data_IF_537477330787
#
_entry.id   IF_537477330787
#
_cell.length_a   1.000
_cell.length_b   1.000
_cell.length_c   1.000
_cell.angle_alpha   90.00
_cell.angle_beta   90.00
_cell.angle_gamma   90.00
#
_symmetry.space_group_name_H-M   'P 1'
#
loop_
_entity.id
_entity.type
_entity.pdbx_description
1 polymer ?
#
# COMPACT_ATOMS: atom_id res chain seq x y z
N UNK A 1 -21.83 19.12 24.76
CA UNK A 1 -21.00 18.24 23.41
C UNK A 1 -21.12 16.71 24.10
N UNK A 2 -21.61 15.86 23.68
CA UNK A 2 -21.71 14.57 24.63
C UNK A 2 -20.64 13.64 24.04
N UNK A 3 -19.87 13.32 25.57
CA UNK A 3 -19.22 11.65 25.83
C UNK A 3 -20.04 10.34 25.85
N UNK A 4 -19.84 9.85 24.65
CA UNK A 4 -20.64 8.47 24.48
C UNK A 4 -19.99 8.07 25.92
N UNK A 5 -19.97 7.82 27.03
CA UNK A 5 -19.37 6.97 28.32
C UNK A 5 -19.71 5.56 27.40
N UNK A 6 -18.96 4.04 27.66
CA UNK A 6 -18.89 2.76 28.47
C UNK A 6 -19.57 2.63 29.90
N UNK A 7 -20.00 1.83 29.80
CA UNK A 7 -20.61 0.83 31.00
C UNK A 7 -19.78 1.24 32.53
N UNK A 8 -18.58 1.32 32.19
CA UNK A 8 -17.99 1.60 33.35
C UNK A 8 -17.28 2.54 34.24
N UNK A 9 -17.35 3.94 33.07
CA UNK A 9 -17.05 5.35 33.30
C UNK A 9 -15.67 5.59 33.04
N UNK A 10 -14.69 4.66 32.31
CA UNK A 10 -13.02 4.44 32.05
C UNK A 10 -13.09 5.60 30.81
N UNK A 11 -12.20 6.48 30.84
CA UNK A 11 -11.50 7.08 29.90
C UNK A 11 -10.77 5.82 29.14
N UNK A 12 -11.62 5.27 27.68
CA UNK A 12 -10.94 4.42 27.00
C UNK A 12 -9.90 4.98 26.27
N UNK A 13 -8.56 5.38 26.89
CA UNK A 13 -7.42 5.42 26.31
C UNK A 13 -6.93 4.84 24.54
N UNK A 14 -6.84 5.77 24.06
CA UNK A 14 -6.75 5.03 22.43
C UNK A 14 -5.71 4.23 22.54
N UNK A 15 -6.02 3.18 21.89
CA UNK A 15 -5.21 1.92 21.69
C UNK A 15 -4.94 1.07 20.56
N UNK A 16 -3.69 1.09 20.11
CA UNK A 16 -3.90 -0.15 19.08
C UNK A 16 -3.30 0.94 17.86
N UNK A 17 -2.70 0.15 16.68
CA UNK A 17 -2.88 0.74 15.23
C UNK A 17 -3.63 0.11 14.26
N UNK A 18 -4.00 0.94 13.51
CA UNK A 18 -5.34 0.72 12.09
C UNK A 18 -4.09 0.44 10.93
N UNK A 19 -4.50 -0.35 10.33
CA UNK A 19 -3.78 -0.35 9.49
C UNK A 19 -4.35 -0.55 8.06
N UNK A 20 -4.50 0.75 7.16
CA UNK A 20 -5.06 0.89 5.92
C UNK A 20 -4.50 0.87 4.91
N UNK A 21 -5.27 1.05 3.34
CA UNK A 21 -4.54 1.04 2.11
C UNK A 21 -4.97 0.02 0.99
N UNK A 22 -4.37 -0.12 0.24
CA UNK A 22 -4.22 -0.54 -1.23
C UNK A 22 -3.86 -2.17 -0.70
N UNK A 23 -4.51 -3.13 -0.46
CA UNK A 23 -4.33 -4.65 -0.70
C UNK A 23 -4.17 -5.48 -1.53
N UNK A 24 -3.11 -6.10 -1.76
CA UNK A 24 -2.77 -7.05 -2.66
C UNK A 24 -2.84 -8.86 -2.71
N UNK A 25 -3.09 -9.53 -3.46
CA UNK A 25 -2.42 -10.81 -3.50
C UNK A 25 -1.59 -11.19 -3.86
N UNK A 26 -0.15 -11.35 -3.35
CA UNK A 26 0.91 -11.89 -4.14
C UNK A 26 1.02 -13.18 -4.55
N UNK A 27 1.13 -13.64 -5.07
CA UNK A 27 1.58 -14.61 -6.61
C UNK A 27 3.02 -15.12 -6.19
N UNK A 28 3.63 -15.92 -5.01
CA UNK A 28 5.19 -15.94 -5.35
C UNK A 28 5.58 -17.50 -5.85
N UNK A 29 5.71 -17.72 -6.98
CA UNK A 29 6.15 -18.17 -7.74
C UNK A 29 7.69 -19.05 -7.59
N UNK A 30 7.69 -20.08 -6.66
CA UNK A 30 9.46 -20.78 -6.64
C UNK A 30 9.58 -21.66 -7.61
N UNK A 31 10.67 -21.24 -7.98
CA UNK A 31 10.91 -22.35 -9.04
C UNK A 31 11.65 -23.54 -8.36
N UNK A 32 11.23 -25.15 -8.83
CA UNK A 32 11.20 -26.49 -8.18
C UNK A 32 12.32 -26.83 -8.91
N UNK A 33 13.35 -27.46 -8.03
CA UNK A 33 14.26 -28.50 -8.09
C UNK A 33 14.00 -29.85 -9.25
N UNK A 34 13.14 -30.23 -9.58
CA UNK A 34 12.67 -31.30 -10.45
C UNK A 34 13.86 -31.52 -11.18
N UNK A 35 14.44 -32.27 -11.59
CA UNK A 35 15.35 -33.14 -12.78
C UNK A 35 14.80 -34.02 -13.55
N UNK A 36 14.17 -34.70 -12.82
CA UNK A 36 13.25 -35.96 -13.86
C UNK A 36 12.03 -35.99 -13.49
N UNK A 37 11.45 -36.84 -14.99
CA UNK A 37 9.78 -36.82 -15.17
C UNK A 37 9.30 -37.71 -14.45
N UNK A 38 9.96 -38.51 -13.17
CA UNK A 38 10.05 -39.50 -12.69
C UNK A 38 9.68 -38.82 -11.18
N UNK A 39 10.19 -37.46 -11.07
CA UNK A 39 10.13 -36.98 -9.61
C UNK A 39 8.68 -36.46 -9.32
N UNK A 40 8.12 -36.58 -8.33
CA UNK A 40 6.77 -36.85 -7.87
C UNK A 40 6.21 -35.19 -7.28
N UNK A 41 6.95 -34.86 -7.08
CA UNK A 41 7.79 -33.11 -6.28
C UNK A 41 7.07 -32.32 -7.65
N UNK A 42 5.90 -31.46 -7.51
CA UNK A 42 5.55 -30.12 -8.30
C UNK A 42 6.90 -29.49 -8.68
N UNK A 43 6.85 -29.22 -9.95
CA UNK A 43 8.33 -28.35 -10.62
C UNK A 43 8.00 -26.83 -10.08
N UNK A 44 7.26 -26.46 -9.58
CA UNK A 44 6.51 -25.20 -9.00
C UNK A 44 6.02 -25.13 -7.96
N UNK A 45 6.42 -24.40 -6.77
CA UNK A 45 5.55 -24.10 -5.58
C UNK A 45 4.83 -22.75 -5.84
N UNK A 46 3.31 -22.50 -6.02
CA UNK A 46 2.67 -21.17 -5.59
C UNK A 46 2.35 -20.99 -4.10
N UNK A 47 3.35 -20.00 -3.88
CA UNK A 47 2.45 -19.56 -2.86
C UNK A 47 2.21 -18.42 -2.46
N UNK A 48 0.88 -17.93 -1.98
CA UNK A 48 -0.34 -16.77 -1.85
C UNK A 48 -0.22 -16.31 -0.59
N UNK A 49 -0.07 -15.02 -0.58
CA UNK A 49 0.02 -13.95 0.81
C UNK A 49 -0.96 -12.87 0.52
N UNK A 50 -0.83 -12.28 1.20
CA UNK A 50 -1.46 -10.59 1.57
C UNK A 50 -0.25 -9.66 0.90
N UNK A 51 -0.54 -9.02 0.28
CA UNK A 51 0.44 -7.66 -0.31
C UNK A 51 0.04 -6.45 0.44
N UNK A 52 0.80 -5.62 0.11
CA UNK A 52 0.27 -3.94 0.52
C UNK A 52 -0.06 -3.56 1.83
N UNK A 53 -1.16 -3.41 2.15
CA UNK A 53 -1.50 -2.57 3.43
C UNK A 53 -1.39 -3.90 4.54
N UNK A 54 -1.94 -5.29 3.90
CA UNK A 54 -2.00 -6.40 4.37
C UNK A 54 -0.66 -7.10 5.03
N UNK A 55 0.35 -7.19 3.83
CA UNK A 55 1.83 -7.23 4.57
C UNK A 55 2.14 -6.34 5.32
N UNK A 56 2.19 -4.73 5.22
CA UNK A 56 2.65 -3.55 6.19
C UNK A 56 1.89 -3.94 7.55
N UNK A 57 0.86 -4.79 7.77
CA UNK A 57 0.57 -4.82 8.58
C UNK A 57 1.08 -5.80 9.50
N UNK A 58 1.20 -7.27 8.75
CA UNK A 58 2.00 -8.21 9.35
C UNK A 58 2.96 -8.02 9.89
N UNK A 59 4.01 -7.09 8.78
CA UNK A 59 5.19 -6.72 9.30
C UNK A 59 5.56 -5.97 10.77
N UNK A 60 4.36 -4.94 10.79
CA UNK A 60 4.70 -4.29 12.30
C UNK A 60 3.51 -5.01 13.47
N UNK A 61 2.94 -5.50 13.10
CA UNK A 61 3.07 -7.08 14.33
C UNK A 61 3.93 -7.53 14.65
N UNK A 62 4.94 -8.08 13.52
CA UNK A 62 6.55 -8.24 14.01
C UNK A 62 7.16 -7.65 14.71
N UNK A 63 7.23 -6.29 14.07
CA UNK A 63 8.26 -5.33 15.04
C UNK A 63 7.62 -4.96 16.16
N UNK A 64 6.46 -4.75 16.81
CA UNK A 64 6.14 -4.42 17.96
C UNK A 64 6.38 -5.89 18.96
N UNK A 65 6.00 -7.28 18.03
CA UNK A 65 6.27 -8.71 18.95
C UNK A 65 8.21 -8.31 19.30
N UNK A 66 8.72 -7.94 18.51
CA UNK A 66 10.37 -7.79 18.47
C UNK A 66 10.54 -6.45 19.33
N UNK A 67 9.86 -5.34 19.59
CA UNK A 67 10.01 -4.02 20.21
C UNK A 67 9.93 -4.62 21.92
N UNK A 68 11.12 -4.34 22.49
CA UNK A 68 11.46 -4.41 24.00
C UNK A 68 10.41 -2.76 24.81
N UNK A 69 9.90 -2.07 23.55
CA UNK A 69 9.89 -0.30 24.41
C UNK A 69 8.37 0.00 24.68
N UNK A 70 8.74 0.15 25.49
CA UNK A 70 6.89 0.12 26.83
C UNK A 70 6.17 1.97 26.05
N UNK A 71 7.10 2.17 24.99
CA UNK A 71 6.25 3.49 24.68
C UNK A 71 5.22 2.71 23.10
N UNK A 72 5.84 1.92 22.54
CA UNK A 72 5.31 1.56 21.49
C UNK A 72 4.00 -0.28 21.94
N UNK A 73 4.35 0.06 23.70
CA UNK A 73 2.88 -0.84 24.24
C UNK A 73 1.45 -0.58 23.70
N UNK A 74 1.37 0.50 24.01
CA UNK A 74 -0.02 1.22 23.57
C UNK A 74 -0.19 0.76 22.34
N UNK A 75 0.45 0.97 21.05
CA UNK A 75 0.25 0.67 20.17
C UNK A 75 0.03 -0.87 18.94
N UNK A 76 0.57 -2.03 20.27
CA UNK A 76 0.89 -3.31 19.94
C UNK A 76 0.02 -4.24 19.08
N UNK A 77 -1.97 -3.64 19.38
CA UNK A 77 -2.11 -4.54 18.85
C UNK A 77 -2.72 -3.73 17.24
N UNK A 78 -1.83 -4.57 16.06
CA UNK A 78 -2.15 -3.85 14.85
C UNK A 78 -3.43 -4.68 14.33
N UNK A 79 -4.61 -3.70 13.67
CA UNK A 79 -5.46 -4.56 13.41
C UNK A 79 -5.42 -3.59 11.43
N UNK A 80 -5.06 -4.47 10.79
CA UNK A 80 -6.19 -4.28 9.10
C UNK A 80 -7.13 -3.53 9.44
N UNK A 81 -7.46 -2.33 8.58
CA UNK A 81 -8.64 -2.24 8.29
C UNK A 81 -9.96 -3.22 7.93
N UNK A 82 -9.38 -3.33 7.04
CA UNK A 82 -9.95 -4.51 5.94
C UNK A 82 -9.25 -5.84 5.83
N UNK A 83 -9.90 -6.95 6.03
CA UNK A 83 -9.19 -8.52 5.41
C UNK A 83 -9.60 -9.30 4.44
N UNK A 84 -8.83 -10.32 4.11
CA UNK A 84 -9.11 -10.85 2.91
C UNK A 84 -10.47 -11.78 3.62
N UNK A 85 -10.77 -12.36 2.69
CA UNK A 85 -12.37 -13.09 2.91
C UNK A 85 -11.59 -14.34 3.48
N UNK A 86 -11.88 -14.83 3.89
CA UNK A 86 -11.26 -16.25 4.88
C UNK A 86 -10.74 -17.44 3.73
N UNK A 87 -11.56 -17.32 2.33
CA UNK A 87 -11.20 -18.45 1.55
C UNK A 87 -10.42 -18.28 0.42
N UNK A 88 -10.52 -16.32 0.22
CA UNK A 88 -10.07 -16.21 -0.83
C UNK A 88 -8.50 -16.31 -1.03
N UNK A 89 -7.62 -16.16 0.00
CA UNK A 89 -6.10 -16.88 -0.39
C UNK A 89 -6.12 -18.53 -1.10
N UNK A 90 -6.92 -19.23 -0.24
CA UNK A 90 -6.96 -20.91 -1.20
C UNK A 90 -7.55 -20.91 -2.37
N UNK A 91 -8.87 -19.43 -2.67
CA UNK A 91 -9.14 -19.89 -3.51
C UNK A 91 -8.52 -19.23 -4.79
N UNK A 92 -7.53 -18.20 -4.87
CA UNK A 92 -6.14 -17.43 -5.45
C UNK A 92 -5.34 -18.48 -5.45
N UNK A 93 -4.97 -19.56 -5.07
CA UNK A 93 -3.91 -20.09 -5.44
C UNK A 93 -4.96 -21.65 -6.37
N UNK A 94 -5.83 -21.53 -6.01
CA UNK A 94 -6.57 -22.49 -7.41
C UNK A 94 -6.85 -21.98 -8.39
N UNK A 95 -6.78 -20.71 -8.89
CA UNK A 95 -6.95 -20.10 -9.87
C UNK A 95 -8.69 -19.48 -10.44
N UNK A 96 -9.18 -19.90 -8.69
CA UNK A 96 -10.83 -19.37 -8.92
C UNK A 96 -11.20 -18.05 -8.33
N UNK A 97 -11.23 -17.28 -8.07
CA UNK A 97 -11.00 -16.37 -7.84
C UNK A 97 -11.76 -15.51 -8.16
N UNK A 98 -12.72 -14.63 -7.24
CA UNK A 98 -13.70 -13.88 -7.34
C UNK A 98 -13.08 -12.42 -7.35
N UNK A 99 -11.94 -12.02 -7.16
CA UNK A 99 -11.54 -10.88 -7.05
C UNK A 99 -10.78 -10.19 -8.15
N UNK A 100 -11.14 -9.04 -8.73
CA UNK A 100 -9.99 -8.64 -10.18
C UNK A 100 -8.48 -8.68 -10.23
N UNK A 101 -8.34 -9.21 -11.40
CA UNK A 101 -6.89 -9.35 -11.47
C UNK A 101 -6.14 -8.41 -10.96
N UNK A 102 -6.65 -7.06 -10.92
CA UNK A 102 -5.73 -5.65 -11.00
C UNK A 102 -4.87 -6.06 -9.01
N UNK A 103 -6.15 -6.74 -8.48
CA UNK A 103 -5.36 -7.16 -7.28
C UNK A 103 -4.57 -8.06 -7.20
N UNK A 104 -4.06 -8.78 -8.01
CA UNK A 104 -2.74 -9.69 -8.14
C UNK A 104 -1.65 -9.35 -8.65
N UNK A 105 -0.28 -9.64 -7.71
CA UNK A 105 0.69 -9.31 -8.02
C UNK A 105 1.06 -10.52 -8.09
N UNK A 106 2.29 -10.85 -9.09
CA UNK A 106 3.11 -11.69 -9.32
C UNK A 106 4.62 -11.86 -9.02
N UNK A 107 5.67 -12.50 -8.56
CA UNK A 107 6.93 -12.93 -8.80
C UNK A 107 7.21 -14.03 -8.51
N UNK A 108 8.51 -13.98 -9.33
CA UNK A 108 9.40 -15.41 -9.68
C UNK A 108 10.40 -15.41 -8.53
N UNK A 109 10.61 -16.32 -7.61
CA UNK A 109 11.67 -16.71 -6.58
C UNK A 109 12.49 -17.77 -7.31
N UNK A 110 13.75 -17.91 -7.28
CA UNK A 110 14.35 -18.92 -7.83
C UNK A 110 15.56 -19.08 -6.39
N UNK A 111 16.43 -20.20 -6.49
CA UNK A 111 17.06 -20.61 -5.69
C UNK A 111 18.43 -20.27 -6.04
N UNK A 112 19.22 -19.55 -5.16
CA UNK A 112 20.75 -18.93 -5.51
C UNK A 112 21.24 -19.05 -4.33
N UNK A 113 22.97 -19.83 -5.27
CA UNK A 113 23.70 -20.23 -3.53
C UNK A 113 23.94 -19.47 -2.73
N UNK A 114 23.99 -19.70 -1.14
CA UNK A 114 24.42 -18.67 -0.60
C UNK A 114 26.01 -18.83 -0.48
N UNK A 115 26.26 -17.31 -0.24
CA UNK A 115 27.83 -17.65 -0.40
C UNK A 115 28.66 -17.77 0.66
N UNK A 116 28.18 -17.37 2.14
CA UNK A 116 28.25 -17.56 3.30
C UNK A 116 28.12 -19.18 3.25
N UNK A 117 27.45 -19.55 3.17
CA UNK A 117 26.57 -20.94 3.43
C UNK A 117 26.63 -21.92 1.78
N UNK A 118 28.11 -22.26 1.19
CA UNK A 118 27.50 -23.08 -0.15
C UNK A 118 26.61 -24.50 -0.02
N UNK A 119 26.40 -24.86 1.40
CA UNK A 119 25.33 -26.25 0.89
C UNK A 119 23.56 -25.23 1.48
N UNK A 120 23.47 -23.98 1.71
CA UNK A 120 22.50 -23.60 1.94
C UNK A 120 21.89 -22.84 0.47
N UNK A 121 20.78 -22.77 0.30
CA UNK A 121 20.29 -21.77 -0.56
C UNK A 121 19.70 -20.88 -0.34
N UNK A 122 19.24 -19.41 -1.07
CA UNK A 122 18.67 -18.37 -0.84
C UNK A 122 17.55 -17.76 -1.41
N UNK A 123 16.28 -17.98 -1.38
CA UNK A 123 15.23 -17.59 -2.39
C UNK A 123 15.79 -15.90 -2.98
N UNK A 124 16.06 -15.52 -3.98
CA UNK A 124 16.11 -14.25 -4.78
C UNK A 124 14.41 -14.33 -5.35
N UNK A 125 13.95 -12.92 -5.20
CA UNK A 125 13.05 -12.36 -6.37
C UNK A 125 13.87 -12.15 -7.41
N UNK A 126 14.00 -12.94 -8.25
CA UNK A 126 14.72 -12.47 -9.66
C UNK A 126 13.63 -11.67 -10.46
N UNK A 127 12.27 -11.75 -10.48
CA UNK A 127 11.27 -11.08 -11.20
C UNK A 127 10.16 -10.85 -10.81
N UNK A 128 9.75 -9.67 -11.10
CA UNK A 128 8.77 -9.06 -10.57
C UNK A 128 7.51 -8.61 -11.67
N UNK A 129 6.65 -9.47 -11.61
CA UNK A 129 5.45 -9.35 -12.91
C UNK A 129 5.09 -7.68 -12.91
N UNK A 130 4.71 -7.74 -11.81
CA UNK A 130 3.71 -6.42 -11.43
C UNK A 130 2.09 -7.09 -11.44
N UNK A 131 1.07 -5.71 -11.31
CA UNK A 131 0.06 -6.08 -11.74
C UNK A 131 -0.55 -6.50 -12.69
N UNK A 132 -1.83 -7.42 -13.09
CA UNK A 132 -2.22 -7.87 -14.32
C UNK A 132 -1.38 -8.48 -15.39
N UNK A 133 -2.26 -8.77 -16.63
CA UNK A 133 -1.97 -9.40 -17.65
C UNK A 133 -1.95 -8.65 -18.54
N UNK A 134 -1.14 -8.09 -19.56
CA UNK A 134 -1.32 -7.73 -21.14
C UNK A 134 -2.76 -8.33 -21.85
N UNK A 135 -3.63 -7.90 -22.25
CA UNK A 135 -4.20 -8.47 -22.87
C UNK A 135 -3.76 -8.71 -23.91
N UNK A 136 -3.67 -9.56 -24.93
CA UNK A 136 -3.08 -9.91 -26.28
C UNK A 136 -4.33 -9.49 -27.52
N UNK A 137 -5.01 -8.56 -26.92
CA UNK A 137 -5.81 -7.93 -27.88
C UNK A 137 -5.92 -6.15 -27.60
N UNK A 138 -5.06 -5.92 -27.65
CA UNK A 138 -5.16 -4.04 -27.69
C UNK A 138 -4.16 -3.60 -27.58
N UNK A 139 -3.81 -2.98 -29.22
CA UNK A 139 -2.93 -1.43 -29.29
C UNK A 139 -2.38 -0.92 -28.02
N UNK A 140 -0.85 -0.69 -27.96
CA UNK A 140 -0.40 0.48 -27.95
C UNK A 140 -1.19 2.12 -28.66
N UNK A 141 -1.54 2.90 -27.36
CA UNK A 141 -1.51 4.08 -27.66
C UNK A 141 -0.80 4.98 -26.45
N UNK A 142 0.10 5.58 -26.22
CA UNK A 142 0.48 6.14 -24.82
C UNK A 142 -0.47 7.95 -25.26
N UNK A 143 -0.98 8.21 -23.53
CA UNK A 143 -1.20 9.46 -23.09
C UNK A 143 -2.30 10.51 -24.33
N UNK A 144 -3.04 10.74 -23.75
CA UNK A 144 -4.06 12.16 -23.88
C UNK A 144 -5.14 11.45 -24.34
N UNK A 145 -6.00 11.79 -23.75
CA UNK A 145 -7.26 12.79 -23.99
C UNK A 145 -8.52 12.68 -23.75
N UNK A 146 -9.15 13.47 -23.04
CA UNK A 146 -10.93 14.08 -22.83
C UNK A 146 -12.12 13.17 -23.55
N UNK A 147 -12.71 12.48 -22.40
CA UNK A 147 -13.78 11.89 -21.98
C UNK A 147 -15.05 12.85 -22.54
N UNK A 148 -15.95 12.99 -23.38
CA UNK A 148 -17.55 12.91 -23.96
C UNK A 148 -18.11 12.39 -24.42
N UNK A 149 -19.15 12.09 -23.07
CA UNK A 149 -20.70 11.74 -23.40
C UNK A 149 -21.17 10.47 -23.98
N UNK A 150 -22.10 9.75 -23.41
CA UNK A 150 -23.42 9.90 -23.69
C UNK A 150 -23.83 8.68 -22.83
N UNK A 151 -24.84 8.54 -21.75
CA UNK A 151 -25.57 7.35 -21.50
C UNK A 151 -26.54 6.76 -22.18
N UNK A 152 -27.06 5.50 -21.85
CA UNK A 152 -28.19 4.98 -21.89
C UNK A 152 -28.58 3.76 -20.86
N UNK A 153 -29.93 4.03 -20.56
CA UNK A 153 -30.06 3.22 -19.56
C UNK A 153 -30.87 1.60 -20.08
N UNK A 154 -31.12 0.80 -19.26
CA UNK A 154 -32.07 -0.22 -18.93
C UNK A 154 -32.28 -1.02 -17.53
N UNK A 155 -33.21 -0.97 -17.19
CA UNK A 155 -33.81 -1.06 -15.82
C UNK A 155 -33.89 -3.00 -16.02
N UNK A 156 -33.57 -4.30 -15.04
CA UNK A 156 -34.19 -5.17 -14.12
C UNK A 156 -33.72 -6.35 -14.00
N UNK A 157 -33.37 -7.43 -13.19
CA UNK A 157 -33.98 -6.50 -11.38
C UNK A 157 -33.35 -7.45 -10.55
N UNK A 158 -33.31 -7.50 -9.42
CA UNK A 158 -32.68 -7.53 -7.69
C UNK A 158 -31.99 -8.94 -8.10
N UNK A 159 -30.66 -8.93 -7.99
CA UNK A 159 -29.74 -9.97 -7.43
C UNK A 159 -28.41 -9.52 -6.62
N UNK A 160 -28.15 -9.08 -5.51
CA UNK A 160 -26.84 -8.44 -4.87
C UNK A 160 -25.57 -9.16 -5.90
N UNK A 161 -25.55 -8.10 -7.00
CA UNK A 161 -23.67 -8.48 -7.41
C UNK A 161 -23.71 -6.68 -7.48
N UNK A 162 -22.16 -6.63 -7.10
CA UNK A 162 -21.34 -5.23 -7.38
C UNK A 162 -21.26 -5.30 -8.82
N UNK A 163 -22.42 -4.94 -9.76
CA UNK A 163 -22.07 -4.64 -11.35
C UNK A 163 -21.97 -3.18 -11.19
N UNK A 164 -20.81 -2.48 -11.39
CA UNK A 164 -20.26 -1.71 -11.55
C UNK A 164 -19.51 -1.77 -12.86
N UNK A 165 -19.71 -1.59 -14.28
CA UNK A 165 -19.32 -2.33 -15.36
C UNK A 165 -18.32 -1.24 -16.23
N UNK A 166 -17.63 -0.59 -15.64
CA UNK A 166 -16.90 0.40 -15.93
C UNK A 166 -15.29 -0.46 -16.06
N UNK A 167 -15.21 -0.50 -17.26
CA UNK A 167 -14.06 -1.04 -18.02
C UNK A 167 -12.77 -0.84 -17.82
N UNK A 168 -12.30 0.47 -17.03
CA UNK A 168 -11.53 0.86 -16.36
C UNK A 168 -10.95 1.54 -14.95
N UNK A 169 -11.83 1.47 -14.20
CA UNK A 169 -11.91 1.44 -12.64
C UNK A 169 -11.22 0.22 -12.54
N UNK A 170 -10.21 0.48 -11.55
CA UNK A 170 -9.62 -1.03 -10.41
C UNK A 170 -10.80 -1.18 -9.77
N UNK A 171 -11.30 -2.86 -9.53
CA UNK A 171 -11.93 -2.88 -8.40
C UNK A 171 -12.01 -1.87 -6.97
N UNK A 172 -12.71 -1.19 -6.63
CA UNK A 172 -12.73 -0.47 -5.32
C UNK A 172 -12.01 -0.95 -3.73
N UNK A 173 -11.39 -1.08 -3.20
CA UNK A 173 -11.08 -1.60 -1.77
C UNK A 173 -12.28 -2.30 -0.96
N UNK A 174 -13.46 -1.42 -1.68
CA UNK A 174 -14.63 -1.81 -0.84
C UNK A 174 -14.94 -3.26 -1.33
N UNK A 175 -13.88 -4.08 -2.36
CA UNK A 175 -14.41 -5.84 -2.11
C UNK A 175 -13.65 -6.29 -1.31
N UNK A 176 -13.17 -5.74 0.03
CA UNK A 176 -12.57 -6.40 0.82
C UNK A 176 -13.35 -6.16 2.26
N UNK A 177 -14.47 -7.47 3.40
CA UNK A 177 -14.66 -6.80 4.23
C UNK A 177 -14.06 -6.10 5.36
N UNK A 178 -14.86 -5.01 5.84
CA UNK A 178 -14.11 -4.64 7.00
C UNK A 178 -14.03 -5.45 8.52
N UNK A 179 -12.48 -5.74 9.20
CA UNK A 179 -12.28 -6.55 9.87
C UNK A 179 -13.19 -6.03 11.03
N UNK A 180 -13.22 -7.15 12.10
CA UNK A 180 -14.24 -7.24 13.63
C UNK A 180 -13.53 -6.07 14.43
N UNK A 181 -14.05 -6.02 15.33
CA UNK A 181 -13.08 -5.57 16.24
C UNK A 181 -12.08 -4.41 15.99
N UNK A 182 -12.42 -2.83 15.36
CA UNK A 182 -11.13 -2.36 14.56
C UNK A 182 -11.11 -1.57 15.90
N UNK A 183 -10.10 -0.82 16.43
CA UNK A 183 -9.79 0.31 17.32
C UNK A 183 -10.79 1.42 17.11
N UNK A 184 -12.05 1.87 17.79
CA UNK A 184 -12.78 2.88 17.65
C UNK A 184 -11.91 4.51 17.77
N UNK A 185 -10.56 4.11 18.18
CA UNK A 185 -9.92 5.67 18.89
C UNK A 185 -8.13 4.92 18.69
N UNK A 186 -7.87 4.30 17.43
CA UNK A 186 -6.31 4.37 17.33
C UNK A 186 -5.06 5.32 18.16
N UNK A 187 -4.16 4.71 18.51
CA UNK A 187 -2.71 5.47 18.64
C UNK A 187 -2.45 6.40 17.37
N UNK A 188 -2.37 5.30 16.47
CA UNK A 188 -1.59 5.01 15.00
C UNK A 188 -2.49 5.02 13.77
N UNK A 189 -2.84 5.47 13.00
CA UNK A 189 -3.09 4.82 11.67
C UNK A 189 -1.86 4.72 10.47
N UNK A 190 -2.12 3.67 10.08
CA UNK A 190 -0.70 3.51 9.15
C UNK A 190 -1.51 3.29 7.80
N UNK A 191 -1.07 4.30 6.85
CA UNK A 191 -2.05 3.89 5.06
C UNK A 191 -0.97 3.62 4.25
N UNK A 192 -1.29 2.36 3.75
CA UNK A 192 -0.25 2.49 2.62
C UNK A 192 -1.25 2.45 1.11
N UNK A 193 -0.60 3.47 0.42
CA UNK A 193 -1.06 3.84 -1.10
C UNK A 193 -0.42 3.43 -1.59
N UNK A 194 -0.74 2.58 -3.03
CA UNK A 194 0.19 1.67 -3.81
C UNK A 194 -0.47 2.51 -4.98
N UNK A 195 -1.20 3.13 -5.38
CA UNK A 195 -1.44 3.54 -6.75
C UNK A 195 -2.19 2.62 -7.45
N UNK A 196 -3.48 2.35 -6.85
CA UNK A 196 -4.78 1.09 -7.07
C UNK A 196 -5.92 1.48 -7.31
N UNK A 197 -6.12 2.95 -6.64
CA UNK A 197 -7.40 3.52 -6.77
C UNK A 197 -8.04 3.60 -5.46
N UNK A 198 -7.56 3.82 -3.94
CA UNK A 198 -7.47 3.65 -3.05
C UNK A 198 -8.09 5.51 -2.09
N UNK A 199 -6.53 5.96 -3.22
CA UNK A 199 -6.96 7.54 -2.69
C UNK A 199 -8.43 8.10 -3.18
N UNK A 200 -8.61 7.65 -4.34
CA UNK A 200 -9.91 8.14 -5.00
C UNK A 200 -11.30 7.59 -4.83
N UNK A 201 -11.36 6.62 -4.16
CA UNK A 201 -12.66 6.06 -3.47
C UNK A 201 -13.06 6.08 -1.92
N UNK A 202 -13.72 7.56 -1.91
CA UNK A 202 -13.78 8.01 -0.25
C UNK A 202 -14.65 7.11 0.40
N UNK A 203 -15.02 5.72 -0.32
CA UNK A 203 -15.68 4.13 0.24
C UNK A 203 -14.85 3.93 1.24
N UNK A 204 -13.25 3.88 0.92
CA UNK A 204 -12.49 2.73 1.65
C UNK A 204 -11.78 3.57 2.43
N UNK A 205 -11.87 4.69 3.11
CA UNK A 205 -11.03 5.65 3.81
C UNK A 205 -11.68 7.12 4.54
N UNK A 206 -13.15 7.04 4.33
CA UNK A 206 -13.63 8.08 4.91
C UNK A 206 -14.70 7.51 6.82
N UNK A 207 -14.53 6.31 6.59
CA UNK A 207 -14.87 5.78 7.91
C UNK A 207 -13.56 5.85 8.52
N UNK A 208 -12.27 6.29 8.23
CA UNK A 208 -11.39 5.65 9.12
C UNK A 208 -11.04 6.68 10.34
N UNK A 209 -11.31 6.46 11.41
CA UNK A 209 -10.91 7.45 12.82
C UNK A 209 -9.48 7.90 13.20
N UNK A 210 -9.77 8.86 12.43
CA UNK A 210 -8.99 10.15 12.36
C UNK A 210 -9.44 11.50 13.30
N UNK A 211 -8.81 11.65 14.72
CA UNK A 211 -8.83 12.63 15.69
C UNK A 211 -7.72 13.41 15.48
N UNK A 212 -7.52 14.57 16.50
CA UNK A 212 -6.70 15.22 16.81
C UNK A 212 -5.24 14.93 17.47
N UNK A 213 -5.42 13.64 18.00
CA UNK A 213 -4.79 12.90 18.81
C UNK A 213 -3.96 11.95 17.88
N UNK A 214 -4.21 11.22 17.22
CA UNK A 214 -4.32 10.13 15.99
C UNK A 214 -3.09 10.45 15.23
N UNK A 215 -1.88 9.64 15.30
CA UNK A 215 -0.56 9.86 14.71
C UNK A 215 -1.10 9.01 13.18
N UNK A 216 -0.83 9.91 12.08
CA UNK A 216 -0.91 9.30 10.65
C UNK A 216 0.47 9.22 10.18
N UNK A 217 0.69 7.75 9.79
CA UNK A 217 1.85 7.32 8.62
C UNK A 217 1.32 7.23 7.07
N UNK A 218 1.34 7.95 6.33
CA UNK A 218 1.13 7.70 4.87
C UNK A 218 2.16 7.73 4.28
N UNK A 219 2.32 6.13 3.59
CA UNK A 219 3.48 5.44 2.65
C UNK A 219 2.53 5.78 1.11
N UNK A 220 2.74 6.64 0.38
CA UNK A 220 2.71 7.04 -0.64
C UNK A 220 3.49 5.82 -1.87
N UNK A 221 3.04 5.53 -2.71
CA UNK A 221 3.39 5.06 -4.38
C UNK A 221 3.45 6.63 -5.12
N UNK A 222 2.82 7.29 -4.82
CA UNK A 222 2.97 8.47 -6.02
C UNK A 222 3.14 9.67 -5.11
N UNK A 223 3.04 11.29 -5.67
CA UNK A 223 2.93 12.81 -4.22
C UNK A 223 1.46 12.71 -4.67
N UNK A 224 0.57 12.61 -3.34
CA UNK A 224 -0.84 12.73 -3.11
C UNK A 224 -1.61 14.11 -3.70
N UNK A 225 -1.09 14.80 -4.51
CA UNK A 225 -1.10 16.29 -4.98
C UNK A 225 -2.65 16.20 -5.24
N UNK A 226 -3.82 17.19 -5.03
CA UNK A 226 -5.29 16.87 -5.40
C UNK A 226 -6.08 15.80 -5.26
N UNK A 227 -5.47 14.91 -4.75
CA UNK A 227 -6.53 13.29 -4.26
C UNK A 227 -7.56 13.73 -2.99
N UNK A 228 -8.81 13.26 -3.21
CA UNK A 228 -9.90 13.12 -2.39
C UNK A 228 -9.06 13.24 -0.69
N UNK A 229 -8.31 12.11 -0.77
CA UNK A 229 -7.58 11.74 0.81
C UNK A 229 -6.69 12.72 1.29
N UNK A 230 -5.69 12.85 0.30
CA UNK A 230 -4.64 14.21 0.93
C UNK A 230 -5.30 15.44 1.15
N UNK A 231 -7.12 15.66 0.85
CA UNK A 231 -7.72 17.44 1.42
C UNK A 231 -8.11 16.55 2.73
N UNK A 232 -8.43 15.59 2.90
CA UNK A 232 -8.60 14.87 4.40
C UNK A 232 -8.13 15.06 4.85
N UNK A 233 -6.72 14.34 5.02
CA UNK A 233 -5.37 14.15 5.37
C UNK A 233 -4.83 15.50 6.19
N UNK A 234 -4.77 16.16 5.07
CA UNK A 234 -3.97 18.11 5.28
C UNK A 234 -5.21 18.41 6.64
N UNK A 235 -6.09 18.05 7.07
CA UNK A 235 -6.79 18.76 8.44
C UNK A 235 -6.22 17.74 9.66
N UNK A 236 -4.96 17.06 9.20
CA UNK A 236 -4.30 16.44 10.65
C UNK A 236 -2.87 17.02 10.40
N UNK A 237 -2.62 17.76 9.52
CA UNK A 237 -1.43 18.01 8.86
C UNK A 237 -0.14 17.73 10.36
N UNK A 238 -1.22 17.72 11.42
CA UNK A 238 0.34 18.24 12.75
C UNK A 238 0.39 16.61 13.55
N UNK A 239 -0.06 15.85 12.74
CA UNK A 239 -0.05 14.50 13.11
C UNK A 239 0.55 13.55 11.97
N UNK A 240 0.51 14.39 10.87
CA UNK A 240 1.04 13.49 9.42
C UNK A 240 2.29 13.49 9.15
N UNK A 241 2.70 11.92 9.35
CA UNK A 241 4.25 11.78 8.43
C UNK A 241 3.60 10.68 6.87
N UNK A 242 4.77 11.52 5.98
CA UNK A 242 4.56 11.13 4.75
C UNK A 242 5.81 10.12 4.68
N UNK A 243 6.07 9.38 3.66
CA UNK A 243 7.15 8.42 3.38
C UNK A 243 6.93 7.91 1.81
N UNK A 244 7.71 8.55 1.31
CA UNK A 244 7.99 8.35 -0.43
C UNK A 244 9.35 7.64 -0.70
N UNK A 245 9.37 7.02 -1.94
CA UNK A 245 10.61 6.61 -2.41
C UNK A 245 11.10 7.80 -3.16
N UNK A 246 12.64 8.17 -3.06
CA UNK A 246 12.98 8.98 -4.32
C UNK A 246 12.85 9.16 -5.56
N UNK A 247 13.13 7.68 -5.96
CA UNK A 247 12.37 7.40 -7.53
C UNK A 247 10.86 7.82 -7.71
N UNK A 248 10.50 8.05 -6.92
CA UNK A 248 8.61 8.84 -7.12
C UNK A 248 8.92 10.03 -7.28
N UNK A 249 9.95 11.19 -6.69
CA UNK A 249 9.83 12.07 -6.99
C UNK A 249 10.95 12.49 -7.95
N UNK A 250 11.80 11.64 -8.40
CA UNK A 250 12.38 11.82 -9.85
C UNK A 250 11.70 11.49 -10.88
N UNK A 251 10.28 10.85 -10.99
CA UNK A 251 9.74 10.43 -12.16
C UNK A 251 8.81 11.93 -12.51
N UNK A 252 8.76 13.15 -11.44
CA UNK A 252 8.15 14.10 -11.71
C UNK A 252 9.28 15.60 -11.88
N UNK A 253 10.23 15.14 -12.74
CA UNK A 253 11.49 15.58 -13.14
C UNK A 253 12.25 16.47 -11.90
N UNK A 254 11.82 16.26 -10.64
CA UNK A 254 13.26 16.10 -9.26
C UNK A 254 14.44 16.18 -9.69
N UNK A 255 15.27 17.37 -9.55
CA UNK A 255 16.74 16.62 -9.96
C UNK A 255 17.57 16.24 -8.85
N UNK A 256 17.06 15.06 -7.95
CA UNK A 256 17.32 14.62 -7.49
C UNK A 256 18.43 13.50 -7.56
N UNK A 257 19.78 13.27 -7.43
CA UNK A 257 20.79 12.69 -8.22
C UNK A 257 20.69 10.98 -7.89
N UNK A 258 21.23 10.43 -8.42
CA UNK A 258 21.29 8.75 -8.34
C UNK A 258 22.44 8.57 -8.40
N UNK A 259 23.58 7.63 -7.25
CA UNK A 259 24.75 7.24 -7.48
C UNK A 259 25.62 8.18 -6.68
N UNK A 260 25.38 9.03 -6.25
CA UNK A 260 26.28 10.41 -6.20
C UNK A 260 26.30 10.14 -4.51
N UNK A 261 27.13 10.75 -3.79
CA UNK A 261 27.79 10.70 -2.20
C UNK A 261 26.37 10.96 -1.45
N UNK A 262 26.47 10.85 -0.48
CA UNK A 262 24.69 11.19 0.47
C UNK A 262 24.70 12.43 0.42
N UNK A 263 25.74 13.09 0.90
CA UNK A 263 25.89 14.71 1.17
C UNK A 263 25.23 15.20 0.03
N UNK A 264 25.54 15.17 -1.12
CA UNK A 264 24.89 16.18 -2.43
C UNK A 264 23.51 15.56 -3.05
N UNK A 265 23.35 13.84 -2.60
CA UNK A 265 21.89 13.53 -2.75
C UNK A 265 20.98 14.52 -2.04
N UNK A 266 22.05 14.93 -0.95
CA UNK A 266 20.63 15.26 0.15
C UNK A 266 20.39 16.80 -0.01
N UNK A 267 21.62 17.51 -0.56
CA UNK A 267 21.38 19.13 -1.60
C UNK A 267 20.80 19.04 -2.31
N UNK A 268 20.96 17.97 -3.19
CA UNK A 268 19.88 18.13 -4.30
C UNK A 268 17.82 18.12 -3.94
N UNK A 269 18.18 17.31 -2.93
CA UNK A 269 16.90 17.14 -2.23
C UNK A 269 16.54 18.54 -1.37
N UNK A 270 17.22 18.82 -0.63
CA UNK A 270 16.48 20.33 0.00
C UNK A 270 16.36 21.63 -0.95
N UNK A 271 17.58 21.42 -1.89
CA UNK A 271 16.68 22.12 -3.11
C UNK A 271 15.98 21.94 -3.59
N UNK A 272 15.46 21.07 -4.19
CA UNK A 272 14.04 20.42 -4.45
C UNK A 272 12.72 20.83 -3.93
N UNK A 273 13.05 20.73 -2.60
CA UNK A 273 11.88 20.95 -1.82
C UNK A 273 11.82 22.65 -1.48
N UNK A 274 12.74 23.26 -1.37
CA UNK A 274 12.71 24.82 -1.12
C UNK A 274 12.53 25.75 -2.03
N UNK A 275 13.02 24.91 -3.30
CA UNK A 275 12.63 26.11 -4.68
C UNK A 275 11.36 26.71 -4.09
N UNK A 276 11.48 28.05 -4.65
CA UNK A 276 10.45 28.74 -5.09
C UNK A 276 9.73 29.47 -6.52
N UNK A 277 9.08 28.16 -6.37
CA UNK A 277 7.81 28.54 -8.45
C UNK A 277 8.34 29.02 -9.07
N UNK A 278 7.95 27.80 -10.50
CA UNK A 278 7.34 28.23 -11.47
C UNK A 278 7.69 26.80 -11.86
N UNK A 279 8.95 25.75 -11.97
CA UNK A 279 9.02 24.91 -13.17
C UNK A 279 9.06 23.28 -11.94
N UNK A 280 9.36 23.72 -10.60
CA UNK A 280 9.70 22.70 -9.62
C UNK A 280 8.47 22.20 -8.13
N UNK A 281 7.37 23.34 -8.64
CA UNK A 281 6.16 23.62 -7.58
C UNK A 281 5.25 22.32 -7.10
N UNK A 282 5.80 21.45 -7.86
CA UNK A 282 5.17 19.94 -7.61
C UNK A 282 5.13 19.21 -6.02
N UNK A 283 6.19 19.21 -5.26
CA UNK A 283 7.00 18.88 -4.11
C UNK A 283 6.34 19.41 -2.91
N UNK A 284 5.96 21.48 -2.82
CA UNK A 284 5.58 22.47 -1.90
C UNK A 284 4.36 21.47 -1.37
N UNK A 285 3.57 20.79 -2.30
CA UNK A 285 2.33 19.86 -1.14
C UNK A 285 2.90 19.25 0.15
N UNK A 286 4.10 18.45 -0.30
CA UNK A 286 4.90 17.35 0.98
C UNK A 286 5.00 18.20 1.94
N UNK A 287 5.09 19.77 1.94
CA UNK A 287 5.33 20.46 2.96
C UNK A 287 4.50 20.89 4.24
N UNK A 288 3.43 20.04 3.39
CA UNK A 288 2.15 20.01 4.34
C UNK A 288 2.12 18.99 5.48
N UNK A 289 3.06 18.58 5.84
CA UNK A 289 2.83 17.11 7.05
C UNK A 289 3.70 17.73 8.08
N UNK A 290 3.93 17.15 9.38
CA UNK A 290 4.67 17.31 10.23
C UNK A 290 6.39 16.42 9.88
N UNK A 291 6.17 15.57 9.20
CA UNK A 291 7.51 14.76 9.22
C UNK A 291 7.55 14.66 7.41
N UNK A 292 8.54 14.09 6.96
CA UNK A 292 8.49 13.96 5.34
C UNK A 292 9.95 13.02 5.45
N UNK A 293 9.13 11.60 5.33
CA UNK A 293 10.69 10.70 4.84
C UNK A 293 10.59 10.39 3.69
N UNK A 294 12.12 10.75 2.71
CA UNK A 294 12.25 10.16 1.86
C UNK A 294 12.92 9.02 1.51
N UNK A 295 12.60 8.20 1.13
CA UNK A 295 13.55 6.43 1.25
C UNK A 295 14.02 6.29 -0.17
N UNK A 296 15.94 6.16 -0.16
CA UNK A 296 16.46 6.06 -0.94
C UNK A 296 16.89 4.44 -1.07
N UNK A 297 15.74 3.88 -1.87
CA UNK A 297 15.41 2.50 -2.07
C UNK A 297 16.22 1.27 -0.79
N UNK A 298 17.12 0.48 -1.14
CA UNK A 298 17.33 -0.10 0.12
C UNK A 298 18.84 0.82 0.87
N UNK A 299 18.99 1.50 0.83
CA UNK A 299 20.44 1.82 0.98
C UNK A 299 20.34 3.16 2.01
N UNK A 300 19.68 4.41 1.99
CA UNK A 300 19.05 4.99 3.18
C UNK A 300 17.70 5.82 3.28
N UNK A 301 17.38 6.44 4.21
CA UNK A 301 16.52 7.71 4.28
C UNK A 301 16.74 8.94 4.58
N UNK A 302 15.77 9.37 4.44
CA UNK A 302 16.18 11.10 5.07
C UNK A 302 14.52 11.91 5.48
N UNK A 303 15.09 12.33 6.88
CA UNK A 303 13.87 13.03 7.61
C UNK A 303 13.91 14.01 7.58
N UNK A 304 12.73 14.88 7.18
CA UNK A 304 12.51 16.31 7.15
C UNK A 304 11.17 17.28 7.88
N UNK A 305 11.57 17.88 8.67
CA UNK A 305 10.30 18.21 9.50
C UNK A 305 10.11 19.92 8.80
#
# INVERSE_FOLDING_TARGET
>A
MSNELNQQGEKVSPKGTLVSGDFIIDQHIYEGGRKHYADRTPGVLVKVETGGAGKLADLLKELFRQSKSTELDAAREVVPSRIPPPNLLNRAATGNVATSLAHHAYAFWRPQPNSVARDKQKWLCTEAMGFGALHPEGNSSPAGDVVTGANTDSESPAGETCTTTNRQAGMPCACWPETPNRPAKPKLVVISEGGMGFRETPECWNDLPLDTETQVILKVASIPTKSMLWEKLALHKENLTVIIAAAELRKLDARISSGLTWEETFQDFLREIDGNASVHGRLSALKNCRNLIVAFDSEAAVAVR
#
